data_IF_285103774444
#
_entry.id   IF_285103774444
#
_cell.length_a   1.000
_cell.length_b   1.000
_cell.length_c   1.000
_cell.angle_alpha   90.00
_cell.angle_beta   90.00
_cell.angle_gamma   90.00
#
_symmetry.space_group_name_H-M   'P 1'
#
loop_
_entity.id
_entity.type
_entity.pdbx_description
1 polymer ?
#
# COMPACT_ATOMS: atom_id res chain seq x y z
N UNK A 1 33.79 -1.00 33.53
CA UNK A 1 32.85 0.12 33.63
C UNK A 1 32.00 -0.55 32.35
N UNK A 2 30.34 -1.50 33.20
CA UNK A 2 29.81 -1.85 32.10
C UNK A 2 29.51 -0.94 30.72
N UNK A 3 29.57 -1.47 29.52
CA UNK A 3 28.64 -0.65 28.63
C UNK A 3 27.36 -0.25 28.84
N UNK A 4 27.01 1.13 28.37
CA UNK A 4 25.83 1.00 28.71
C UNK A 4 25.09 0.81 26.96
N UNK A 5 24.65 -0.42 26.91
CA UNK A 5 23.31 -0.62 25.71
C UNK A 5 22.31 -0.14 25.74
N UNK A 6 22.97 0.93 24.75
CA UNK A 6 22.07 2.00 24.58
C UNK A 6 20.65 1.29 23.73
N UNK A 7 19.73 0.88 24.13
CA UNK A 7 18.44 0.76 23.75
C UNK A 7 18.09 1.70 22.63
N UNK A 8 18.73 1.53 21.31
CA UNK A 8 18.36 2.45 20.03
C UNK A 8 16.89 2.97 20.06
N UNK A 9 16.17 3.50 20.29
CA UNK A 9 14.47 4.09 20.38
C UNK A 9 14.58 4.08 19.20
N UNK A 10 13.71 3.21 18.46
CA UNK A 10 12.85 3.05 17.31
C UNK A 10 11.45 4.02 17.12
N UNK A 11 11.53 4.60 16.04
CA UNK A 11 10.52 5.89 15.64
C UNK A 11 9.12 5.07 15.91
N UNK A 12 8.48 5.17 16.43
CA UNK A 12 6.90 4.69 16.19
C UNK A 12 6.03 4.95 15.03
N UNK A 13 6.77 5.95 14.38
CA UNK A 13 6.04 6.56 13.01
C UNK A 13 6.92 6.72 11.65
N UNK A 14 6.04 5.72 10.77
CA UNK A 14 6.53 5.19 9.40
C UNK A 14 7.02 6.88 8.46
N UNK A 15 6.43 7.96 9.17
CA UNK A 15 6.61 9.20 7.91
C UNK A 15 5.86 8.77 6.70
N UNK A 16 6.43 9.04 5.24
CA UNK A 16 5.87 8.70 4.09
C UNK A 16 5.36 7.08 3.80
N UNK A 17 6.18 6.31 3.62
CA UNK A 17 6.14 5.17 4.08
C UNK A 17 4.96 4.26 4.54
N UNK A 18 4.15 3.37 3.75
CA UNK A 18 3.39 2.47 3.84
C UNK A 18 3.63 1.59 4.96
N UNK A 19 2.80 1.35 5.68
CA UNK A 19 2.87 0.35 7.08
C UNK A 19 3.26 -1.32 6.18
N UNK A 20 4.06 -2.45 6.63
CA UNK A 20 3.85 -3.42 6.28
C UNK A 20 4.04 -4.73 7.52
N UNK A 21 3.79 -5.63 7.00
CA UNK A 21 3.51 -6.99 8.11
C UNK A 21 4.44 -6.86 9.27
N UNK A 22 5.94 -6.67 9.16
CA UNK A 22 6.37 -6.53 9.82
C UNK A 22 6.12 -5.17 11.25
N UNK A 23 5.44 -3.73 10.95
CA UNK A 23 5.05 -2.99 11.52
C UNK A 23 3.85 -3.29 12.06
N UNK A 24 3.23 -4.29 12.16
CA UNK A 24 1.42 -5.13 12.63
C UNK A 24 1.68 -4.43 14.09
N UNK A 25 3.00 -4.21 14.71
CA UNK A 25 3.27 -3.89 16.54
C UNK A 25 2.66 -2.76 16.57
N UNK A 26 2.87 -1.62 15.61
CA UNK A 26 2.88 -0.10 15.53
C UNK A 26 1.55 0.26 14.67
N UNK A 27 1.17 -0.10 14.36
CA UNK A 27 -0.15 -0.23 13.31
C UNK A 27 -2.07 0.09 13.95
N UNK A 28 -2.29 0.84 14.39
CA UNK A 28 -3.62 1.60 15.14
C UNK A 28 -4.66 2.00 14.59
N UNK A 29 -5.88 2.36 15.09
CA UNK A 29 -6.53 3.30 14.57
C UNK A 29 -7.29 3.07 13.55
N UNK A 30 -7.23 1.15 13.20
CA UNK A 30 -7.80 0.56 11.66
C UNK A 30 -8.46 -0.82 12.22
N UNK A 31 -8.72 -0.90 13.51
CA UNK A 31 -8.98 -2.13 13.78
C UNK A 31 -10.71 -2.76 13.63
N UNK A 32 -11.54 -1.75 13.56
CA UNK A 32 -13.12 -1.79 12.88
C UNK A 32 -13.13 -2.04 11.36
N UNK A 33 -12.20 -1.88 10.86
CA UNK A 33 -12.39 -1.96 9.27
C UNK A 33 -11.60 -3.19 8.92
N UNK A 34 -10.36 -3.56 9.76
CA UNK A 34 -9.75 -4.81 9.62
C UNK A 34 -10.83 -5.95 10.31
N UNK A 35 -11.63 -5.89 10.92
CA UNK A 35 -12.36 -6.53 11.16
C UNK A 35 -13.81 -6.76 10.02
N UNK A 36 -14.06 -6.13 9.76
CA UNK A 36 -15.53 -5.81 8.83
C UNK A 36 -14.78 -6.52 7.21
N UNK A 37 -13.73 -6.25 6.92
CA UNK A 37 -13.56 -6.58 5.70
C UNK A 37 -12.36 -8.69 5.89
N UNK A 38 -12.31 -8.85 7.22
CA UNK A 38 -12.03 -10.26 7.54
C UNK A 38 -13.30 -10.77 7.54
N UNK A 39 -14.36 -10.20 7.84
CA UNK A 39 -15.62 -11.09 8.19
C UNK A 39 -15.95 -11.23 6.45
N UNK A 40 -15.80 -10.19 6.01
CA UNK A 40 -16.53 -10.54 4.66
C UNK A 40 -15.63 -11.04 3.63
N UNK A 41 -14.39 -11.51 3.95
CA UNK A 41 -13.26 -12.58 3.53
C UNK A 41 -14.13 -14.12 3.94
N UNK A 42 -14.27 -14.11 4.83
CA UNK A 42 -14.97 -15.85 5.62
C UNK A 42 -16.16 -15.81 4.40
N UNK A 43 -17.13 -14.45 4.78
CA UNK A 43 -17.99 -15.35 3.46
C UNK A 43 -18.39 -14.50 2.04
N UNK A 44 -17.39 -14.00 1.67
CA UNK A 44 -17.85 -13.43 0.28
C UNK A 44 -16.46 -14.08 -0.33
N UNK A 45 -16.36 -14.33 -1.89
CA UNK A 45 -15.40 -14.68 -2.37
C UNK A 45 -14.19 -13.83 -2.79
N UNK A 46 -15.08 -12.45 -3.36
CA UNK A 46 -14.40 -11.01 -3.69
C UNK A 46 -14.97 -9.74 -2.42
N UNK A 47 -13.83 -9.31 -1.69
CA UNK A 47 -13.53 -7.90 -1.27
C UNK A 47 -13.38 -6.68 -2.03
N UNK A 48 -13.96 -5.64 -2.24
CA UNK A 48 -13.28 -4.68 -1.94
C UNK A 48 -12.49 -3.28 -0.94
N UNK A 49 -11.67 -2.99 -1.19
CA UNK A 49 -11.26 -1.74 -0.05
C UNK A 49 -11.55 -0.66 -0.90
N UNK A 50 -12.00 0.16 -1.17
CA UNK A 50 -12.29 1.89 -1.84
C UNK A 50 -11.98 3.17 -0.80
N UNK A 51 -11.34 3.98 -1.52
CA UNK A 51 -10.74 5.00 -0.79
C UNK A 51 -9.96 6.18 -1.12
N UNK A 52 -9.84 7.50 -0.71
CA UNK A 52 -9.10 8.54 -1.36
C UNK A 52 -7.29 8.01 -1.72
N UNK A 53 -6.69 8.77 -2.32
CA UNK A 53 -5.16 8.32 -2.31
C UNK A 53 -5.00 8.92 -0.90
N UNK A 54 -3.83 8.55 -0.46
CA UNK A 54 -3.48 8.25 1.23
C UNK A 54 -4.15 8.38 2.36
N UNK A 55 -5.38 7.56 1.99
CA UNK A 55 -6.34 7.08 2.92
C UNK A 55 -5.60 5.84 3.64
N UNK A 56 -4.64 5.33 3.48
CA UNK A 56 -4.19 4.19 4.23
C UNK A 56 -4.65 2.96 3.88
N UNK A 57 -5.00 2.68 2.90
CA UNK A 57 -5.32 1.75 2.10
C UNK A 57 -4.24 0.10 1.97
N UNK A 58 -3.24 0.62 1.58
CA UNK A 58 -2.05 -0.26 1.15
C UNK A 58 -1.88 -1.02 3.06
N UNK A 59 -1.85 0.23 3.84
CA UNK A 59 -1.12 0.51 5.32
C UNK A 59 -2.11 -0.58 6.15
N UNK A 60 -3.49 -0.33 6.04
CA UNK A 60 -4.47 -1.17 6.47
C UNK A 60 -4.41 -3.05 6.35
N UNK A 61 -4.14 -2.91 4.98
CA UNK A 61 -3.86 -4.25 4.23
C UNK A 61 -2.51 -4.84 4.96
N UNK A 62 -1.40 -4.20 4.84
CA UNK A 62 -0.46 -4.69 5.10
C UNK A 62 -0.07 -5.49 6.32
N UNK A 63 0.02 -3.80 7.26
CA UNK A 63 0.22 -3.75 8.20
C UNK A 63 -0.58 -3.92 9.52
N UNK A 64 -1.95 -4.51 9.01
CA UNK A 64 -3.16 -5.10 9.62
C UNK A 64 -3.98 -6.51 9.37
N UNK A 65 -4.78 -6.12 8.44
CA UNK A 65 -5.27 -7.18 7.80
C UNK A 65 -4.32 -8.68 7.65
N UNK A 66 -3.31 -8.86 7.00
CA UNK A 66 -2.27 -9.78 6.59
C UNK A 66 -1.65 -10.37 8.25
N UNK A 67 -1.41 -9.67 8.59
CA UNK A 67 -0.72 -10.15 10.09
C UNK A 67 -1.59 -10.73 10.87
N UNK A 68 -3.24 -10.60 11.15
CA UNK A 68 -4.36 -10.98 10.84
C UNK A 68 -4.48 -12.44 10.95
N UNK A 69 -4.57 -12.49 9.10
CA UNK A 69 -4.69 -13.63 8.75
C UNK A 69 -3.65 -14.65 8.93
N UNK A 70 -2.39 -14.60 8.90
CA UNK A 70 -1.38 -15.06 9.05
C UNK A 70 -1.54 -15.80 10.26
N UNK A 71 -2.02 -15.23 11.44
CA UNK A 71 -2.20 -15.54 12.75
C UNK A 71 -2.92 -16.94 12.92
N UNK A 72 -3.67 -17.29 11.78
CA UNK A 72 -4.97 -18.36 11.59
C UNK A 72 -4.20 -19.61 10.85
N UNK A 73 -3.25 -19.21 10.14
CA UNK A 73 -2.29 -20.52 9.92
C UNK A 73 -3.04 -21.22 8.50
N UNK A 74 -4.34 -20.74 8.21
CA UNK A 74 -5.33 -21.51 6.83
C UNK A 74 -5.28 -20.19 5.46
N UNK A 75 -4.65 -19.28 5.94
CA UNK A 75 -4.57 -18.08 4.52
C UNK A 75 -3.29 -18.29 3.91
N UNK A 76 -2.94 -19.08 3.10
CA UNK A 76 -2.08 -18.97 1.85
C UNK A 76 -1.88 -17.28 1.21
N UNK A 77 -1.40 -16.11 1.39
CA UNK A 77 -1.28 -14.97 1.06
C UNK A 77 -0.50 -14.47 -0.39
N UNK A 78 -1.08 -14.58 -1.42
CA UNK A 78 -0.20 -13.93 -2.92
C UNK A 78 -0.75 -12.31 -2.83
N UNK A 79 -0.03 -11.47 -2.89
CA UNK A 79 -0.19 -10.08 -3.01
C UNK A 79 0.64 -9.22 -3.98
N UNK A 80 0.53 -8.75 -4.82
CA UNK A 80 0.73 -7.78 -5.89
C UNK A 80 -0.32 -6.74 -6.31
N UNK A 81 0.94 -6.22 -7.21
CA UNK A 81 -0.07 -4.52 -8.10
C UNK A 81 -0.04 -4.59 -9.23
N UNK A 82 -0.79 -4.48 -9.81
CA UNK A 82 -1.07 -5.25 -11.75
C UNK A 82 -0.19 -4.46 -12.62
N UNK A 83 0.43 -3.06 -12.73
CA UNK A 83 1.25 -2.29 -13.26
C UNK A 83 1.28 -2.99 -14.62
N UNK A 84 1.98 -2.50 -15.53
CA UNK A 84 2.17 -2.50 -16.57
C UNK A 84 1.58 -3.99 -17.60
N UNK A 85 2.04 -4.77 -16.68
CA UNK A 85 2.20 -6.31 -17.22
C UNK A 85 1.80 -7.71 -15.75
N UNK A 86 -0.14 -7.47 -15.97
CA UNK A 86 -0.86 -7.98 -14.48
C UNK A 86 -0.86 -9.53 -14.58
N UNK A 87 -0.63 -9.95 -16.05
CA UNK A 87 -0.40 -11.46 -15.65
C UNK A 87 0.75 -11.85 -15.06
N UNK A 88 2.05 -10.96 -15.83
CA UNK A 88 3.27 -11.43 -14.97
C UNK A 88 3.55 -11.36 -13.73
N UNK A 89 2.69 -10.10 -13.24
CA UNK A 89 2.47 -9.63 -11.59
C UNK A 89 2.18 -10.36 -10.94
N UNK A 90 0.74 -10.88 -11.52
CA UNK A 90 0.17 -12.37 -10.81
C UNK A 90 0.88 -13.74 -10.89
N UNK A 91 1.20 -13.98 -11.88
CA UNK A 91 2.44 -15.03 -11.91
C UNK A 91 3.70 -15.30 -10.74
N UNK A 92 4.08 -14.09 -10.56
CA UNK A 92 5.30 -13.77 -9.77
C UNK A 92 4.40 -13.94 -8.08
N UNK A 93 3.63 -13.77 -8.28
CA UNK A 93 2.70 -13.69 -6.70
C UNK A 93 2.62 -15.19 -6.67
N UNK A 94 2.15 -16.17 -7.37
CA UNK A 94 2.31 -17.55 -7.10
C UNK A 94 2.76 -18.62 -7.46
N UNK A 95 3.97 -17.92 -8.51
CA UNK A 95 5.56 -18.94 -8.21
C UNK A 95 5.87 -19.74 -7.13
N UNK A 96 6.51 -18.68 -6.02
CA UNK A 96 6.71 -19.37 -4.82
C UNK A 96 5.98 -20.17 -3.59
N UNK A 97 4.47 -20.33 -3.97
CA UNK A 97 4.02 -21.53 -3.72
C UNK A 97 3.81 -22.86 -4.54
N UNK A 98 3.88 -22.55 -6.24
CA UNK A 98 4.10 -23.31 -6.79
C UNK A 98 5.44 -24.47 -6.96
N UNK A 99 6.31 -23.37 -6.77
CA UNK A 99 8.40 -23.89 -7.11
C UNK A 99 9.03 -23.19 -6.65
N UNK A 100 8.68 -23.43 -4.98
CA UNK A 100 9.77 -22.74 -3.96
C UNK A 100 10.86 -23.41 -4.24
N UNK A 101 11.06 -24.34 -4.77
CA UNK A 101 12.64 -24.97 -4.45
C UNK A 101 13.30 -24.51 -5.97
N UNK A 102 12.81 -24.19 -6.77
CA UNK A 102 13.82 -24.05 -7.78
C UNK A 102 14.69 -21.99 -8.09
N UNK A 103 15.83 -22.56 -8.83
CA UNK A 103 16.60 -20.95 -8.48
C UNK A 103 15.80 -20.02 -9.17
N UNK A 104 16.27 -18.73 -8.91
CA UNK A 104 15.52 -17.64 -8.90
C UNK A 104 15.62 -17.48 -10.52
N UNK A 105 16.55 -18.36 -11.56
CA UNK A 105 16.33 -18.06 -12.64
C UNK A 105 15.49 -18.40 -13.15
N UNK A 106 15.33 -19.76 -12.78
CA UNK A 106 14.33 -20.77 -13.20
C UNK A 106 13.21 -20.39 -12.72
N UNK A 107 12.27 -20.05 -11.69
CA UNK A 107 11.59 -19.21 -10.97
C UNK A 107 11.20 -18.15 -12.04
N UNK A 108 12.34 -17.03 -12.97
CA UNK A 108 11.48 -16.39 -13.75
C UNK A 108 11.21 -16.89 -15.19
N UNK A 109 11.59 -17.89 -15.55
CA UNK A 109 11.09 -19.10 -16.96
C UNK A 109 9.53 -19.60 -16.71
N UNK A 110 9.20 -19.64 -14.98
CA UNK A 110 8.36 -20.32 -14.63
C UNK A 110 6.99 -19.40 -14.32
N UNK A 111 7.43 -17.99 -13.97
CA UNK A 111 6.87 -16.35 -14.02
C UNK A 111 6.55 -16.24 -15.24
N UNK A 112 7.40 -15.81 -16.36
CA UNK A 112 6.79 -16.04 -17.88
C UNK A 112 6.16 -16.83 -18.78
N UNK A 113 5.97 -18.49 -18.57
CA UNK A 113 5.59 -19.56 -19.26
C UNK A 113 3.97 -19.73 -18.44
N UNK A 114 3.91 -19.15 -17.10
CA UNK A 114 2.84 -19.00 -16.77
C UNK A 114 1.58 -17.67 -16.76
N UNK A 115 2.52 -16.52 -16.70
CA UNK A 115 1.81 -15.80 -17.53
C UNK A 115 1.29 -15.26 -18.85
N UNK A 116 1.74 -16.32 -19.93
CA UNK A 116 1.60 -16.47 -21.05
C UNK A 116 0.44 -17.56 -21.14
N UNK A 117 0.73 -18.64 -20.01
CA UNK A 117 -0.42 -19.44 -20.12
C UNK A 117 -2.13 -18.89 -19.97
N UNK A 118 -1.89 -17.95 -18.31
CA UNK A 118 -2.90 -16.88 -18.37
C UNK A 118 -3.79 -16.08 -19.38
N UNK A 119 -2.80 -15.71 -20.06
CA UNK A 119 -2.99 -14.46 -21.29
C UNK A 119 -3.71 -15.36 -22.56
N UNK A 120 -3.09 -16.96 -22.91
CA UNK A 120 -3.58 -17.02 -24.01
C UNK A 120 -4.48 -18.41 -23.42
N UNK A 121 -5.22 -18.52 -22.46
CA UNK A 121 -6.74 -19.02 -21.47
C UNK A 121 -6.16 -20.41 -21.54
N UNK A 122 -4.84 -21.05 -21.73
CA UNK A 122 -4.58 -22.57 -21.92
C UNK A 122 -4.17 -22.79 -20.23
N UNK A 123 -4.60 -22.08 -19.25
CA UNK A 123 -3.91 -22.31 -17.26
C UNK A 123 -5.02 -21.38 -17.15
N UNK A 124 -5.54 -22.32 -15.97
CA UNK A 124 -6.88 -22.35 -15.35
C UNK A 124 -6.41 -21.27 -14.03
N UNK A 125 -6.57 -20.12 -13.57
CA UNK A 125 -5.88 -19.81 -12.51
C UNK A 125 -7.09 -20.11 -10.89
N UNK A 126 -8.20 -20.88 -11.18
CA UNK A 126 -8.89 -21.54 -10.60
C UNK A 126 -8.44 -23.09 -10.18
N UNK A 127 -7.52 -23.68 -11.54
CA UNK A 127 -6.91 -24.80 -11.18
C UNK A 127 -5.20 -24.42 -10.48
N UNK A 128 -4.62 -23.62 -11.02
CA UNK A 128 -3.44 -23.14 -10.24
C UNK A 128 -3.89 -22.85 -8.82
N UNK A 129 -4.59 -22.19 -8.65
CA UNK A 129 -5.62 -21.70 -6.80
C UNK A 129 -5.17 -23.19 -5.71
N UNK A 130 -6.09 -24.72 -6.66
CA UNK A 130 -6.32 -25.87 -6.48
C UNK A 130 -5.35 -26.34 -6.00
N UNK A 131 -3.92 -26.43 -7.31
CA UNK A 131 -3.06 -26.78 -7.12
C UNK A 131 -1.67 -26.55 -5.98
N UNK A 132 -2.10 -25.05 -5.58
CA UNK A 132 -1.25 -24.84 -4.72
C UNK A 132 -1.50 -25.16 -3.25
N UNK A 133 -3.12 -25.21 -3.35
CA UNK A 133 -3.46 -25.90 -1.99
C UNK A 133 -3.82 -27.05 -1.43
N UNK A 134 -3.31 -27.78 -2.57
CA UNK A 134 -3.47 -29.47 -2.70
C UNK A 134 -2.09 -30.19 -1.74
N UNK A 135 -1.20 -29.08 -1.60
CA UNK A 135 0.09 -29.16 -1.03
C UNK A 135 -0.17 -28.57 0.42
N UNK A 136 -1.19 -28.30 0.76
CA UNK A 136 -1.54 -27.43 2.21
C UNK A 136 -2.47 -28.48 2.92
N UNK A 137 -3.07 -27.64 4.40
CA UNK A 137 -3.76 -28.66 4.67
C UNK A 137 -5.51 -28.12 4.33
N UNK A 138 -5.87 -29.44 4.60
CA UNK A 138 -7.29 -29.57 3.90
C UNK A 138 -8.29 -28.57 3.96
N UNK A 139 -8.05 -27.70 5.00
CA UNK A 139 -8.51 -25.97 5.55
C UNK A 139 -8.10 -24.87 4.71
N UNK A 140 -7.04 -25.01 4.13
CA UNK A 140 -6.35 -23.81 3.71
C UNK A 140 -7.42 -22.85 2.51
N UNK A 141 -6.98 -21.99 2.60
CA UNK A 141 -7.83 -20.99 1.61
C UNK A 141 -6.53 -19.96 0.77
N UNK A 142 -6.73 -19.75 -0.29
CA UNK A 142 -6.22 -18.70 -1.22
C UNK A 142 -6.87 -17.28 -1.09
N UNK A 143 -5.74 -16.35 -0.74
CA UNK A 143 -6.29 -15.24 -0.65
C UNK A 143 -5.49 -14.27 -1.33
N UNK A 144 -5.83 -14.15 -2.61
CA UNK A 144 -5.63 -12.98 -3.89
C UNK A 144 -5.50 -11.71 -3.46
N UNK A 145 -4.27 -10.46 -2.97
CA UNK A 145 -4.58 -9.52 -2.47
C UNK A 145 -4.13 -8.65 -3.71
N UNK A 146 -4.79 -8.13 -4.50
CA UNK A 146 -4.04 -7.09 -5.78
C UNK A 146 -4.61 -5.45 -5.38
N UNK A 147 -2.96 -4.98 -4.43
CA UNK A 147 -3.06 -3.69 -4.03
C UNK A 147 -3.43 -2.44 -5.31
N UNK A 148 -3.44 -1.55 -5.46
CA UNK A 148 -3.61 -0.46 -6.07
C UNK A 148 -4.42 -1.22 -7.64
N UNK A 149 -5.00 -1.51 -7.75
CA UNK A 149 -6.02 -2.39 -8.44
C UNK A 149 -6.35 -1.53 -9.74
N UNK A 150 -6.38 0.15 -9.40
CA UNK A 150 -6.36 1.09 -10.75
C UNK A 150 -5.14 0.84 -11.17
N UNK A 151 -3.90 0.91 -11.07
CA UNK A 151 -2.85 0.39 -12.04
C UNK A 151 -3.19 -0.81 -13.38
N UNK A 152 -4.41 -1.51 -13.28
CA UNK A 152 -4.84 -2.17 -14.46
C UNK A 152 -5.30 -0.80 -15.28
N UNK A 153 -5.91 0.21 -14.90
CA UNK A 153 -6.57 0.79 -15.80
C UNK A 153 -5.31 2.09 -16.17
N UNK A 154 -4.53 2.59 -15.59
CA UNK A 154 -3.67 3.48 -15.92
C UNK A 154 -2.30 3.24 -16.12
N UNK A 155 -2.15 1.65 -16.08
CA UNK A 155 -0.71 1.39 -16.79
C UNK A 155 -0.61 0.50 -17.78
N UNK A 156 -1.46 -0.82 -17.56
CA UNK A 156 -1.68 -1.57 -18.69
C UNK A 156 -2.29 -0.90 -20.35
N UNK A 157 -1.89 -1.27 -21.10
CA UNK A 157 -1.82 -0.19 -22.75
C UNK A 157 -2.63 -0.90 -23.07
N UNK A 158 -3.12 -1.77 -22.75
CA UNK A 158 -3.87 -2.74 -24.12
C UNK A 158 -5.26 -3.30 -23.37
N UNK A 159 -6.35 -2.60 -23.70
CA UNK A 159 -7.66 -3.18 -23.37
C UNK A 159 -8.60 -4.43 -23.66
N UNK A 160 -8.10 -5.42 -24.45
CA UNK A 160 -8.29 -6.34 -24.25
C UNK A 160 -7.09 -7.58 -23.65
N UNK A 161 -6.03 -6.83 -22.92
CA UNK A 161 -5.49 -7.40 -21.75
C UNK A 161 -6.26 -7.45 -20.52
N UNK A 162 -6.62 -5.77 -19.90
CA UNK A 162 -7.51 -5.77 -19.20
C UNK A 162 -8.69 -6.80 -19.19
N UNK A 163 -9.43 -6.63 -19.97
CA UNK A 163 -10.61 -7.31 -20.04
C UNK A 163 -10.22 -9.34 -19.85
N UNK A 164 -9.24 -9.66 -20.37
CA UNK A 164 -8.62 -11.10 -20.18
C UNK A 164 -8.40 -10.69 -18.93
N UNK A 165 -7.81 -9.78 -18.23
CA UNK A 165 -7.38 -10.26 -16.94
C UNK A 165 -9.46 -10.43 -15.74
N UNK A 166 -9.73 -9.27 -16.23
CA UNK A 166 -10.47 -9.58 -15.05
C UNK A 166 -11.33 -10.70 -15.18
N UNK A 167 -11.44 -11.19 -16.53
CA UNK A 167 -12.10 -12.60 -16.92
C UNK A 167 -11.63 -13.78 -16.29
N UNK A 168 -10.29 -13.65 -16.02
CA UNK A 168 -9.53 -14.64 -15.82
C UNK A 168 -9.77 -14.59 -14.05
N UNK A 169 -9.87 -13.36 -12.94
CA UNK A 169 -10.03 -13.31 -11.92
C UNK A 169 -11.33 -14.10 -11.46
N UNK A 170 -12.57 -13.25 -12.70
CA UNK A 170 -13.91 -13.57 -11.88
C UNK A 170 -14.17 -14.76 -11.91
N UNK A 171 -13.49 -15.51 -13.02
CA UNK A 171 -13.82 -16.98 -13.50
C UNK A 171 -13.35 -17.77 -12.48
N UNK A 172 -12.54 -17.82 -11.54
CA UNK A 172 -11.38 -17.96 -10.58
C UNK A 172 -12.25 -17.95 -9.41
N UNK A 173 -13.16 -16.78 -9.23
CA UNK A 173 -13.85 -16.10 -8.00
C UNK A 173 -14.99 -17.32 -7.99
N UNK A 174 -15.40 -17.49 -9.26
CA UNK A 174 -16.99 -17.35 -9.64
C UNK A 174 -16.76 -19.51 -9.04
N UNK A 175 -15.89 -19.89 -9.97
CA UNK A 175 -15.91 -21.99 -9.52
C UNK A 175 -15.97 -22.35 -8.80
N UNK A 176 -14.79 -21.28 -7.93
CA UNK A 176 -14.09 -21.54 -6.34
C UNK A 176 -15.95 -21.41 -5.38
N UNK A 177 -16.39 -19.75 -5.79
CA UNK A 177 -17.97 -20.41 -5.12
C UNK A 177 -18.71 -21.21 -5.45
N UNK A 178 -18.65 -21.77 -6.51
CA UNK A 178 -19.12 -23.12 -6.80
C UNK A 178 -19.15 -23.94 -5.96
N UNK A 179 -18.04 -24.16 -5.60
CA UNK A 179 -17.50 -25.27 -4.35
C UNK A 179 -18.13 -25.68 -3.43
N UNK A 180 -18.61 -27.01 -2.75
CA UNK A 180 -19.03 -27.08 -1.44
C UNK A 180 -18.22 -26.20 -0.15
N UNK A 181 -17.39 -26.18 -0.55
CA UNK A 181 -15.82 -25.39 0.56
C UNK A 181 -15.19 -24.21 -0.47
N UNK A 182 -15.47 -23.15 -0.69
CA UNK A 182 -15.01 -22.21 -1.41
C UNK A 182 -13.67 -21.58 -0.70
N UNK A 183 -12.47 -21.84 -1.82
CA UNK A 183 -10.98 -21.97 -1.07
C UNK A 183 -10.34 -20.89 -1.28
N UNK A 184 -10.75 -19.72 -2.65
CA UNK A 184 -10.22 -18.88 -3.40
C UNK A 184 -11.21 -18.01 -3.21
N UNK A 185 -10.28 -16.58 -2.81
CA UNK A 185 -10.94 -15.38 -2.32
C UNK A 185 -10.09 -13.87 -2.99
N UNK A 186 -10.28 -12.72 -3.31
CA UNK A 186 -10.26 -11.88 -3.86
C UNK A 186 -10.07 -10.89 -3.23
N UNK A 187 -8.98 -9.78 -2.77
CA UNK A 187 -9.14 -8.40 -2.15
C UNK A 187 -8.88 -7.75 -3.41
N UNK A 188 -9.40 -6.52 -3.29
CA UNK A 188 -8.54 -5.49 -4.03
C UNK A 188 -8.75 -4.09 -3.38
N UNK A 189 -7.85 -3.79 -3.61
CA UNK A 189 -7.51 -2.22 -3.43
C UNK A 189 -7.95 -0.85 -4.26
N UNK A 190 -8.51 -0.09 -3.98
CA UNK A 190 -8.93 0.90 -5.38
C UNK A 190 -8.77 2.01 -5.03
N UNK A 191 -8.95 2.63 -5.48
CA UNK A 191 -8.56 4.63 -5.61
C UNK A 191 -10.16 4.91 -5.97
N UNK A 192 -10.85 5.41 -5.36
CA UNK A 192 -12.48 6.27 -5.23
C UNK A 192 -12.90 6.69 -6.36
N UNK A 193 -11.77 7.30 -7.21
CA UNK A 193 -11.42 8.13 -8.62
C UNK A 193 -11.69 7.26 -9.64
N UNK A 194 -11.55 5.97 -9.64
CA UNK A 194 -11.43 5.09 -10.64
C UNK A 194 -12.65 3.97 -10.51
N UNK A 195 -13.28 4.01 -9.66
CA UNK A 195 -14.60 3.26 -9.44
C UNK A 195 -15.33 3.39 -10.62
N UNK A 196 -15.80 4.27 -11.46
CA UNK A 196 -16.69 4.57 -12.63
C UNK A 196 -15.89 3.66 -13.50
N UNK A 197 -14.68 3.22 -13.65
CA UNK A 197 -13.97 2.99 -14.83
C UNK A 197 -14.17 1.11 -14.58
N UNK A 198 -14.32 1.26 -13.35
CA UNK A 198 -14.46 -0.73 -12.98
C UNK A 198 -16.10 -0.92 -12.75
N UNK A 199 -16.84 0.17 -12.82
CA UNK A 199 -18.07 -0.41 -12.64
C UNK A 199 -18.78 -0.53 -14.22
N UNK A 200 -17.64 0.26 -15.09
CA UNK A 200 -18.10 -0.48 -16.50
C UNK A 200 -17.87 -1.30 -17.00
N UNK A 201 -17.47 -2.29 -16.39
CA UNK A 201 -17.15 -3.99 -16.83
C UNK A 201 -18.52 -4.52 -16.31
N UNK A 202 -19.68 -5.21 -16.27
CA UNK A 202 -21.06 -5.48 -16.07
C UNK A 202 -20.18 -6.50 -14.92
N UNK A 203 -19.51 -7.90 -15.03
CA UNK A 203 -19.59 -8.82 -14.02
C UNK A 203 -18.94 -7.95 -12.73
N UNK A 204 -17.58 -6.97 -12.57
CA UNK A 204 -17.35 -6.34 -12.08
C UNK A 204 -18.05 -5.23 -11.02
N UNK A 205 -19.41 -4.77 -11.79
CA UNK A 205 -20.29 -4.06 -10.88
C UNK A 205 -20.94 -5.22 -9.85
N UNK A 206 -21.24 -6.12 -10.33
CA UNK A 206 -22.12 -6.85 -9.18
C UNK A 206 -21.81 -7.28 -8.46
N UNK A 207 -19.95 -7.87 -8.30
CA UNK A 207 -19.27 -7.93 -7.18
C UNK A 207 -18.88 -6.88 -6.45
N UNK A 208 -18.68 -6.14 -6.53
CA UNK A 208 -18.50 -4.74 -5.83
C UNK A 208 -19.60 -4.11 -4.94
N UNK A 209 -21.01 -4.49 -5.72
CA UNK A 209 -22.25 -3.99 -5.04
C UNK A 209 -22.25 -4.40 -3.88
N UNK A 210 -22.22 -5.83 -3.24
CA UNK A 210 -22.24 -6.26 -1.95
C UNK A 210 -20.87 -6.68 -0.99
N UNK A 211 -19.87 -5.85 -1.36
CA UNK A 211 -18.85 -6.28 -0.97
C UNK A 211 -17.85 -4.84 -1.29
N UNK A 212 -18.00 -3.67 -0.89
CA UNK A 212 -17.33 -2.62 -1.12
C UNK A 212 -17.33 -1.65 0.09
N UNK A 213 -15.92 -1.94 0.76
CA UNK A 213 -15.27 -1.25 2.29
C UNK A 213 -15.03 0.45 1.61
N UNK A 214 -16.07 0.99 1.94
CA UNK A 214 -15.27 2.74 1.34
C UNK A 214 -14.80 3.21 2.60
N UNK A 215 -13.24 3.30 2.58
CA UNK A 215 -12.46 3.57 3.64
C UNK A 215 -12.63 5.15 4.03
N UNK A 216 -13.59 5.20 4.98
CA UNK A 216 -13.51 6.79 5.13
C UNK A 216 -11.93 7.63 6.04
N UNK A 217 -12.04 8.83 5.85
CA UNK A 217 -10.93 9.42 6.43
C UNK A 217 -11.09 8.81 7.82
N UNK A 218 -10.06 8.87 8.59
CA UNK A 218 -10.13 8.63 10.20
C UNK A 218 -10.60 9.40 11.27
N UNK A 219 -11.80 8.60 12.05
CA UNK A 219 -12.41 9.28 13.03
C UNK A 219 -11.43 10.22 13.96
N UNK A 220 -12.01 11.06 14.66
CA UNK A 220 -11.17 11.86 15.87
C UNK A 220 -10.31 10.51 16.77
N UNK A 221 -11.16 9.65 17.40
CA UNK A 221 -10.53 8.39 17.88
C UNK A 221 -9.71 7.45 17.05
N UNK A 222 -10.14 7.21 16.05
CA UNK A 222 -9.26 6.58 14.92
C UNK A 222 -7.29 7.38 15.12
N UNK A 223 -7.57 8.16 14.57
CA UNK A 223 -6.65 9.43 14.80
C UNK A 223 -5.73 9.07 16.10
N UNK A 224 -6.50 10.05 17.41
CA UNK A 224 -5.70 9.62 18.05
C UNK A 224 -5.39 8.36 18.49
N UNK A 225 -5.71 7.09 18.40
CA UNK A 225 -4.99 5.64 18.43
C UNK A 225 -4.19 5.27 17.74
N UNK A 226 -4.01 6.57 16.16
CA UNK A 226 -2.93 5.78 15.62
C UNK A 226 -1.62 6.86 16.20
N UNK A 227 -1.48 7.94 17.12
CA UNK A 227 -0.85 8.81 17.60
C UNK A 227 -0.76 8.29 18.81
N UNK A 228 -1.40 8.27 19.85
CA UNK A 228 -1.07 7.79 20.77
C UNK A 228 -0.14 5.93 21.13
N UNK A 229 -0.63 5.10 20.19
CA UNK A 229 -0.62 3.82 20.70
C UNK A 229 0.55 3.33 21.05
N UNK A 230 0.87 4.10 19.46
CA UNK A 230 2.19 3.56 18.59
C UNK A 230 3.53 4.28 19.45
N UNK A 231 2.86 5.56 19.69
CA UNK A 231 4.13 5.87 20.55
C UNK A 231 4.20 5.07 22.17
N UNK A 232 3.01 4.61 22.75
CA UNK A 232 3.05 4.02 23.83
C UNK A 232 4.28 2.25 23.88
N UNK A 233 3.59 1.81 22.48
CA UNK A 233 4.34 0.67 21.93
C UNK A 233 6.05 0.65 22.14
N UNK A 234 6.46 1.89 21.78
CA UNK A 234 7.74 1.89 21.51
C UNK A 234 8.17 2.96 22.93
N UNK A 235 8.04 2.97 23.71
CA UNK A 235 8.30 4.18 24.87
C UNK A 235 8.26 5.42 24.75
N UNK A 236 7.84 6.00 23.68
CA UNK A 236 8.26 7.63 23.79
C UNK A 236 6.85 7.90 24.17
N UNK A 237 7.42 8.93 25.09
CA UNK A 237 6.27 9.48 25.99
C UNK A 237 5.55 11.14 25.14
N UNK A 238 4.61 11.08 25.17
CA UNK A 238 3.75 12.45 24.06
C UNK A 238 3.52 13.11 25.57
N UNK A 239 4.00 14.87 24.90
CA UNK A 239 2.76 15.65 26.19
C UNK A 239 1.72 15.66 26.28
N UNK A 240 0.89 15.52 27.28
CA UNK A 240 -0.16 15.86 27.56
C UNK A 240 -0.59 16.98 26.86
N UNK A 241 -1.92 16.53 25.83
CA UNK A 241 -2.65 17.39 24.89
C UNK A 241 -1.79 17.72 23.58
N UNK A 242 -0.91 16.68 23.52
CA UNK A 242 -0.13 16.93 21.90
C UNK A 242 -1.13 15.80 20.85
N UNK A 243 -1.69 15.27 21.15
CA UNK A 243 -2.72 14.30 20.10
C UNK A 243 -4.28 15.47 20.07
N UNK A 244 -4.52 16.31 21.04
CA UNK A 244 -5.21 16.64 21.22
C UNK A 244 -5.11 18.38 20.31
N UNK A 245 -3.75 18.58 20.22
CA UNK A 245 -3.60 19.65 19.80
C UNK A 245 -3.59 19.43 17.94
N UNK A 246 -2.61 18.25 17.52
CA UNK A 246 -2.96 17.40 16.26
C UNK A 246 -4.29 17.24 15.69
N UNK A 247 -4.90 16.19 16.74
CA UNK A 247 -6.89 15.99 16.21
C UNK A 247 -7.13 17.80 15.39
N UNK A 248 -7.51 18.71 16.62
CA UNK A 248 -7.46 19.87 16.06
C UNK A 248 -6.85 21.05 15.10
N UNK A 249 -6.13 20.62 14.54
CA UNK A 249 -4.94 21.03 13.47
C UNK A 249 -5.73 20.23 12.42
N UNK A 250 -5.34 19.50 11.93
CA UNK A 250 -5.54 18.15 11.28
C UNK A 250 -6.81 17.80 10.62
N UNK A 251 -7.94 17.61 11.13
CA UNK A 251 -9.46 17.19 10.84
C UNK A 251 -9.84 18.22 9.87
N UNK A 252 -10.12 20.11 10.58
CA UNK A 252 -10.72 20.87 9.90
C UNK A 252 -10.44 20.86 8.42
N UNK A 253 -8.71 20.72 8.03
CA UNK A 253 -7.91 20.51 6.91
C UNK A 253 -8.51 19.68 6.42
N UNK A 254 -8.46 18.55 6.59
CA UNK A 254 -8.69 16.79 6.38
C UNK A 254 -7.38 16.35 5.24
N UNK A 255 -6.22 17.00 6.40
CA UNK A 255 -4.80 16.32 6.31
C UNK A 255 -4.80 15.17 5.82
N UNK A 256 -4.04 14.59 4.69
CA UNK A 256 -3.90 13.15 4.46
C UNK A 256 -2.84 12.65 5.67
N UNK A 257 -3.26 11.00 5.75
CA UNK A 257 -2.83 10.21 6.73
C UNK A 257 -0.98 10.70 6.85
N UNK A 258 -0.63 10.11 5.62
CA UNK A 258 0.88 10.30 5.32
C UNK A 258 1.60 11.56 6.00
N UNK A 259 1.18 12.43 5.79
CA UNK A 259 1.38 14.16 6.33
C UNK A 259 1.53 13.85 7.96
N UNK A 260 0.70 13.79 8.58
CA UNK A 260 0.60 13.35 9.40
C UNK A 260 1.48 12.82 10.26
N UNK A 261 1.44 11.54 10.31
CA UNK A 261 2.86 10.10 9.97
C UNK A 261 4.41 11.12 10.06
N UNK A 262 4.30 11.58 8.80
CA UNK A 262 5.74 12.20 8.81
C UNK A 262 5.72 13.28 9.64
N UNK A 263 5.01 14.25 9.54
CA UNK A 263 5.11 15.12 10.53
C UNK A 263 5.15 14.45 12.33
N UNK A 264 5.39 13.31 12.62
CA UNK A 264 5.68 12.93 13.76
C UNK A 264 6.92 12.43 13.94
N UNK A 265 7.11 11.72 12.46
CA UNK A 265 8.26 11.28 12.43
C UNK A 265 9.61 12.09 12.77
N UNK A 266 9.17 13.50 12.02
CA UNK A 266 10.23 14.58 11.60
C UNK A 266 10.19 15.25 13.85
N UNK A 267 9.37 15.03 14.24
CA UNK A 267 9.14 15.57 15.26
C UNK A 267 9.94 14.95 16.76
N UNK A 268 9.77 13.25 16.30
CA UNK A 268 10.53 12.53 16.70
C UNK A 268 11.70 12.23 16.56
N UNK A 269 12.58 12.80 15.27
CA UNK A 269 13.72 13.38 14.84
C UNK A 269 14.42 14.67 15.47
N UNK A 270 13.73 15.11 15.84
CA UNK A 270 13.80 16.49 16.39
C UNK A 270 14.38 16.39 17.76
N UNK A 271 13.37 15.94 18.30
CA UNK A 271 13.31 15.88 20.02
C UNK A 271 14.19 14.90 20.17
N UNK A 272 15.37 13.94 19.63
CA UNK A 272 16.26 12.64 19.96
C UNK A 272 15.51 11.72 20.47
N UNK A 273 14.11 11.42 20.36
CA UNK A 273 13.13 10.28 20.53
C UNK A 273 12.54 10.50 22.23
N UNK A 274 12.99 11.51 22.83
CA UNK A 274 12.62 11.15 24.40
C UNK A 274 10.97 11.77 24.54
N UNK A 275 10.70 12.55 24.15
CA UNK A 275 9.61 13.09 24.34
C UNK A 275 8.97 14.19 23.40
N UNK A 276 7.92 13.78 23.20
CA UNK A 276 7.24 14.95 21.54
C UNK A 276 6.49 15.76 22.47
N UNK A 277 6.67 17.24 21.99
CA UNK A 277 6.04 18.35 22.65
C UNK A 277 5.12 19.17 21.77
N UNK A 278 4.76 20.01 22.28
CA UNK A 278 3.33 20.59 21.39
C UNK A 278 4.15 21.66 20.86
N UNK A 279 5.17 22.76 21.67
CA UNK A 279 6.00 23.60 21.32
C UNK A 279 6.88 23.17 20.09
N UNK A 280 7.22 21.63 20.27
CA UNK A 280 8.44 20.94 19.10
C UNK A 280 7.09 20.63 17.72
N UNK A 281 6.48 20.26 17.87
CA UNK A 281 5.49 20.41 16.52
C UNK A 281 4.96 21.93 15.71
N UNK A 282 4.67 22.70 17.10
CA UNK A 282 4.65 24.22 16.39
C UNK A 282 5.70 24.61 15.27
N UNK A 283 7.23 24.53 16.13
CA UNK A 283 8.34 25.21 15.78
C UNK A 283 8.82 24.36 14.24
N UNK A 284 8.27 23.40 13.99
CA UNK A 284 8.51 22.65 12.94
C UNK A 284 7.09 22.81 11.39
N UNK A 285 6.47 23.96 11.85
CA UNK A 285 5.61 24.86 11.28
C UNK A 285 4.28 23.74 10.84
N UNK A 286 3.99 23.27 11.88
CA UNK A 286 3.11 22.09 12.36
C UNK A 286 2.52 20.58 10.71
N UNK A 287 1.94 20.40 11.06
CA UNK A 287 1.80 19.50 9.69
C UNK A 287 1.78 19.88 8.21
N UNK A 288 1.30 21.23 8.20
CA UNK A 288 1.26 22.03 6.43
C UNK A 288 2.80 22.09 6.05
N UNK A 289 3.73 23.13 6.97
CA UNK A 289 4.67 23.07 6.29
C UNK A 289 5.99 22.37 7.03
N UNK A 290 5.80 21.24 7.43
CA UNK A 290 7.18 19.85 7.67
C UNK A 290 7.08 19.27 6.49
N UNK A 291 6.45 19.26 5.77
CA UNK A 291 6.92 18.68 4.21
C UNK A 291 7.62 19.75 3.65
N UNK A 292 7.71 20.97 3.36
CA UNK A 292 8.12 22.09 2.94
C UNK A 292 8.76 22.55 3.33
N UNK A 293 9.31 22.52 4.60
CA UNK A 293 10.65 22.61 5.50
C UNK A 293 11.16 21.71 4.86
N UNK A 294 11.10 20.21 4.98
CA UNK A 294 12.14 19.22 4.94
C UNK A 294 12.76 19.34 3.63
N UNK A 295 11.81 19.43 2.40
CA UNK A 295 12.49 18.90 1.48
C UNK A 295 12.97 20.37 0.85
N UNK A 296 12.67 21.55 1.03
CA UNK A 296 13.85 22.56 1.05
C UNK A 296 14.80 22.44 1.97
N UNK A 297 15.10 21.64 2.96
CA UNK A 297 16.43 21.44 3.38
C UNK A 297 17.14 20.32 3.02
N UNK A 298 16.79 19.46 2.63
CA UNK A 298 17.08 18.44 1.75
C UNK A 298 17.60 18.95 0.15
N UNK A 299 16.96 20.11 -0.78
CA UNK A 299 17.15 20.97 -1.81
C UNK A 299 17.92 21.90 -1.46
N UNK A 300 18.26 22.34 -0.08
CA UNK A 300 19.43 23.38 -0.32
C UNK A 300 21.04 22.66 0.09
N UNK A 301 20.59 21.74 1.11
CA UNK A 301 22.04 20.92 1.09
C UNK A 301 22.41 20.16 -0.52
N UNK A 302 21.93 20.12 -1.78
CA UNK A 302 22.41 20.00 -2.93
C UNK A 302 23.41 20.39 -3.25
N UNK A 303 24.12 19.58 -4.17
CA UNK A 303 25.00 20.69 -5.02
C UNK A 303 24.43 21.48 -6.25
N UNK A 304 25.17 22.77 -6.93
CA UNK A 304 24.16 23.31 -7.59
C UNK A 304 24.26 22.63 -9.27
N UNK A 305 24.72 21.45 -9.22
CA UNK A 305 24.30 20.97 -10.40
C UNK A 305 23.06 19.89 -10.10
N UNK A 306 22.85 19.28 -9.31
CA UNK A 306 21.98 18.25 -8.60
C UNK A 306 21.21 19.07 -8.26
N UNK A 307 21.12 20.49 -7.59
CA UNK A 307 19.93 21.19 -7.86
C UNK A 307 19.38 21.27 -8.96
N UNK A 308 19.74 21.58 -9.95
CA UNK A 308 19.46 21.69 -11.73
C UNK A 308 18.49 20.29 -11.97
N UNK A 309 19.16 19.25 -11.89
CA UNK A 309 18.77 18.00 -12.18
C UNK A 309 17.57 17.71 -11.45
N UNK A 310 17.65 18.05 -10.15
CA UNK A 310 16.05 17.61 -9.25
C UNK A 310 15.09 18.40 -10.03
N UNK A 311 15.33 19.99 -10.24
CA UNK A 311 14.12 20.34 -10.90
C UNK A 311 13.67 20.08 -12.24
N UNK A 312 14.50 19.56 -12.74
CA UNK A 312 14.45 18.71 -14.45
C UNK A 312 13.77 17.29 -14.00
N UNK A 313 13.67 16.75 -12.96
CA UNK A 313 13.22 15.63 -12.53
C UNK A 313 11.73 15.81 -12.26
N UNK A 314 11.59 16.67 -11.27
CA UNK A 314 10.29 17.36 -10.93
C UNK A 314 9.10 17.76 -11.62
N UNK A 315 10.09 18.51 -12.49
CA UNK A 315 8.97 18.92 -13.78
C UNK A 315 8.51 17.99 -14.72
N UNK A 316 9.39 17.02 -14.90
CA UNK A 316 8.53 16.12 -15.74
C UNK A 316 7.42 15.06 -15.15
N UNK A 317 7.64 15.28 -13.78
CA UNK A 317 6.52 14.83 -12.53
C UNK A 317 5.14 15.28 -12.42
N UNK A 318 5.14 16.81 -13.11
CA UNK A 318 3.82 17.50 -12.94
C UNK A 318 3.66 17.67 -14.62
N UNK A 319 2.14 17.67 -15.03
CA UNK A 319 1.96 18.39 -15.68
C UNK A 319 0.88 19.45 -15.54
N UNK A 320 1.73 20.68 -15.44
CA UNK A 320 0.44 21.92 -15.30
C UNK A 320 -0.99 21.97 -16.18
N UNK A 321 -2.01 22.16 -14.82
CA UNK A 321 -2.75 22.36 -14.99
C UNK A 321 -3.41 23.50 -16.35
N UNK A 322 -4.00 23.33 -16.96
CA UNK A 322 -4.23 25.01 -17.77
C UNK A 322 -5.83 25.39 -17.15
N UNK A 323 -5.32 25.93 -15.98
CA UNK A 323 -6.81 26.56 -15.65
C UNK A 323 -7.67 25.07 -14.16
N UNK A 324 -6.72 24.27 -13.81
CA UNK A 324 -6.81 23.41 -12.76
C UNK A 324 -5.77 23.09 -12.27
N UNK A 325 -5.98 22.44 -10.97
CA UNK A 325 -4.87 22.05 -10.25
C UNK A 325 -3.93 20.91 -10.82
N UNK A 326 -2.40 21.13 -10.88
CA UNK A 326 -1.60 20.47 -11.37
C UNK A 326 -1.61 19.54 -11.16
N UNK A 327 -1.13 18.27 -12.23
CA UNK A 327 -1.34 16.80 -11.60
C UNK A 327 -0.10 15.90 -12.11
N UNK A 328 -0.21 14.89 -11.25
CA UNK A 328 1.01 13.96 -10.95
C UNK A 328 1.27 13.50 -12.15
N UNK A 329 2.24 13.62 -12.74
CA UNK A 329 2.80 11.85 -13.92
C UNK A 329 3.60 11.19 -13.72
N UNK A 330 2.95 10.33 -14.12
CA UNK A 330 4.08 8.69 -13.88
C UNK A 330 5.03 9.12 -15.26
N UNK A 331 6.33 8.88 -14.76
CA UNK A 331 7.30 9.08 -16.18
C UNK A 331 7.69 7.07 -15.86
N UNK A 332 7.81 6.71 -17.56
CA UNK A 332 8.69 5.42 -17.49
C UNK A 332 9.71 5.25 -17.17
N UNK A 333 10.61 4.58 -16.65
CA UNK A 333 11.73 4.30 -15.93
C UNK A 333 12.60 4.44 -17.31
N UNK A 334 12.36 4.11 -18.53
CA UNK A 334 13.15 4.40 -19.76
C UNK A 334 13.48 5.79 -20.04
N UNK A 335 12.02 6.38 -19.83
CA UNK A 335 12.44 8.09 -20.34
C UNK A 335 13.14 8.81 -19.49
N UNK A 336 13.55 8.61 -18.36
CA UNK A 336 14.65 9.12 -17.23
C UNK A 336 15.85 8.92 -17.90
N UNK A 337 16.87 9.93 -17.98
CA UNK A 337 18.09 10.35 -18.46
C UNK A 337 18.79 9.32 -17.13
N UNK A 338 19.17 8.09 -17.43
CA UNK A 338 19.91 7.23 -16.70
C UNK A 338 21.24 7.98 -15.45
N UNK A 339 21.47 8.91 -15.85
CA UNK A 339 22.90 9.81 -14.94
C UNK A 339 21.88 10.22 -13.94
N UNK A 340 20.85 10.37 -14.00
CA UNK A 340 19.63 11.01 -12.91
C UNK A 340 19.46 10.38 -11.60
N UNK A 341 19.69 9.22 -12.40
CA UNK A 341 19.26 7.74 -11.25
C UNK A 341 20.33 7.47 -9.60
N UNK A 342 21.40 8.03 -9.43
CA UNK A 342 21.57 8.21 -8.57
C UNK A 342 21.42 9.27 -7.48
N UNK A 343 20.85 10.45 -7.82
CA UNK A 343 20.13 11.08 -7.81
C UNK A 343 18.42 10.94 -6.94
N UNK A 344 17.86 10.28 -7.53
CA UNK A 344 16.63 10.26 -7.87
C UNK A 344 16.61 9.00 -6.58
N UNK A 345 17.57 7.83 -6.76
CA UNK A 345 17.67 7.25 -5.54
C UNK A 345 17.96 7.75 -4.29
N UNK A 346 18.24 8.71 -4.33
CA UNK A 346 19.14 9.46 -2.92
C UNK A 346 17.72 10.00 -2.67
N UNK A 347 16.84 10.82 -3.07
CA UNK A 347 15.76 11.57 -3.04
C UNK A 347 14.74 10.80 -2.41
N UNK A 348 14.37 9.24 -3.34
CA UNK A 348 13.28 8.33 -2.81
C UNK A 348 13.95 7.66 -1.40
N UNK A 349 15.37 7.94 -1.24
CA UNK A 349 15.79 7.07 0.18
C UNK A 349 15.57 8.41 1.29
N UNK A 350 15.07 9.64 0.98
CA UNK A 350 14.91 10.72 1.30
C UNK A 350 13.07 11.09 1.79
N UNK A 351 12.47 10.23 1.31
CA UNK A 351 11.17 9.80 0.98
C UNK A 351 10.31 11.47 0.11
N UNK A 352 11.48 11.89 -0.98
CA UNK A 352 10.90 12.67 -1.42
C UNK A 352 10.43 11.63 -2.97
N UNK A 353 9.42 11.10 -3.03
CA UNK A 353 8.95 10.08 -4.37
C UNK A 353 7.62 10.62 -4.59
#
# INVERSE_FOLDING_TARGET
MPEKNSIQMECPYKGLISYNVQDADIFFGRSRWIQAIYDDLNQKPFVALTGASGSGKTSLINGGLIPRLQNEHIWQIAAFRPKESPFYELSKALIPFLAANLSPFDQNKEISRLAEGFRLKHVSLFDVSKDILEKQSPDSKLLLIIDQFEELYALCPLDEEKDLFLELLLNAVTLSHEQPTPYFNVLISLRADFLGQILSHRRMSTYLSDADHKLAPMSPEELREAIELPAQKKNTILEPGLADYILKTCIPTNIPLPLISFSLQCLWEKEHASSLTIRGFEEMGATELALTNYTEAIYENLSKKDKTRTREIFLRLVSPGEGTEDVRCMINRNEMISRNWPLINFLLKKGCS
#
